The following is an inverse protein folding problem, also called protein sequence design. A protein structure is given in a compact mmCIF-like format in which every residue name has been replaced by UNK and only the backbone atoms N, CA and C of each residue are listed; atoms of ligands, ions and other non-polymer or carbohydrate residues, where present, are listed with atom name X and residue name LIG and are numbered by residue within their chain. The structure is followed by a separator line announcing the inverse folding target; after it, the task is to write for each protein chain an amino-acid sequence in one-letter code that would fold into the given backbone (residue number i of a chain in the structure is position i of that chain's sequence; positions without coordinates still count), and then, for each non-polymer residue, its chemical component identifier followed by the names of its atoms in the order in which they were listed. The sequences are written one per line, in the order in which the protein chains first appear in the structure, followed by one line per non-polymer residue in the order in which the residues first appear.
data_IF_903127792083
#
_entry.id   IF_903127792083
#
_cell.length_a   1.000
_cell.length_b   1.000
_cell.length_c   1.000
_cell.angle_alpha   90.00
_cell.angle_beta   90.00
_cell.angle_gamma   90.00
#
_symmetry.space_group_name_H-M   'P 1'
#
loop_
_entity.id
_entity.type
_entity.pdbx_description
1 polymer ?
#
# COMPACT_ATOMS: atom_id res chain seq x y z
N UNK A 1 -9.18 -12.35 29.12
CA UNK A 1 -8.65 -12.35 28.98
C UNK A 1 -8.25 -11.74 28.11
N UNK A 2 -8.35 -11.59 28.01
CA UNK A 2 -8.28 -11.70 26.94
C UNK A 2 -7.21 -11.61 27.13
N UNK A 3 -6.87 -11.66 26.99
CA UNK A 3 -6.39 -11.57 25.95
C UNK A 3 -5.13 -12.07 25.42
N UNK A 4 -5.46 -12.19 25.74
CA UNK A 4 -4.59 -13.11 25.58
C UNK A 4 -4.52 -13.01 23.37
N UNK A 5 -4.26 -11.91 23.40
CA UNK A 5 -4.43 -11.79 21.59
C UNK A 5 -3.44 -11.88 20.83
N UNK A 6 -3.30 -12.40 19.93
CA UNK A 6 -2.09 -12.69 19.23
C UNK A 6 -1.48 -11.48 18.59
N UNK A 7 -0.36 -11.23 18.40
CA UNK A 7 0.41 -10.01 18.42
C UNK A 7 -0.30 -9.20 16.58
N UNK A 8 -1.02 -10.26 16.17
CA UNK A 8 -1.59 -9.39 14.80
C UNK A 8 -2.69 -8.91 14.91
N UNK A 9 -3.40 -9.42 15.57
CA UNK A 9 -4.77 -8.75 16.63
C UNK A 9 -4.31 -7.15 16.92
N UNK A 10 -3.32 -6.54 17.61
CA UNK A 10 -3.84 -5.05 16.95
C UNK A 10 -3.68 -4.47 15.90
N UNK A 11 -2.74 -5.17 14.85
CA UNK A 11 -2.74 -4.77 13.77
C UNK A 11 -3.96 -4.69 12.50
N UNK A 12 -4.72 -5.88 12.44
CA UNK A 12 -5.99 -5.94 11.87
C UNK A 12 -6.71 -4.97 12.54
N UNK A 13 -6.51 -4.52 13.51
CA UNK A 13 -7.84 -3.57 14.07
C UNK A 13 -7.50 -2.36 13.38
N UNK A 14 -5.93 -2.19 13.62
CA UNK A 14 -5.57 -0.90 13.10
C UNK A 14 -5.87 -0.62 11.87
N UNK A 15 -5.34 -1.67 10.46
CA UNK A 15 -5.90 -1.63 9.16
C UNK A 15 -7.28 -1.62 8.97
N UNK A 16 -8.30 -2.28 9.62
CA UNK A 16 -9.74 -1.60 9.63
C UNK A 16 -10.04 -0.52 10.00
N UNK A 17 -9.45 0.10 11.24
CA UNK A 17 -9.27 1.56 11.69
C UNK A 17 -9.53 2.55 10.68
N UNK A 18 -8.45 2.22 9.99
CA UNK A 18 -7.91 3.00 9.08
C UNK A 18 -8.87 3.22 7.43
N UNK A 19 -9.09 1.69 7.10
CA UNK A 19 -9.92 1.65 6.02
C UNK A 19 -11.44 2.32 6.12
N UNK A 20 -11.83 1.99 7.52
CA UNK A 20 -12.83 2.93 7.46
C UNK A 20 -13.09 4.73 7.70
N UNK A 21 -11.91 4.95 8.47
CA UNK A 21 -11.58 6.20 8.27
C UNK A 21 -11.47 6.88 6.70
N UNK A 22 -11.08 6.25 6.13
CA UNK A 22 -10.19 6.78 4.66
C UNK A 22 -11.41 6.01 3.52
N UNK A 23 -12.23 4.99 3.71
CA UNK A 23 -12.66 4.62 2.90
C UNK A 23 -13.65 5.41 1.47
N UNK A 24 -14.55 6.76 2.47
CA UNK A 24 -14.83 7.33 1.12
C UNK A 24 -13.63 8.10 0.36
N UNK A 25 -12.21 8.33 0.68
CA UNK A 25 -11.60 9.11 0.32
C UNK A 25 -10.84 8.07 -1.07
N UNK A 26 -11.10 6.87 -0.37
CA UNK A 26 -10.34 5.54 -1.39
C UNK A 26 -11.40 5.38 -2.72
N UNK A 27 -12.93 5.43 -2.50
CA UNK A 27 -13.49 5.00 -3.07
C UNK A 27 -14.35 6.27 -4.31
N UNK A 28 -14.12 7.63 -3.52
CA UNK A 28 -14.27 8.47 -4.70
C UNK A 28 -12.79 9.40 -5.41
N UNK A 29 -11.58 8.99 -4.88
CA UNK A 29 -10.38 9.66 -5.42
C UNK A 29 -11.20 8.95 -6.94
N UNK A 30 -10.13 9.41 -7.89
CA UNK A 30 -9.40 9.58 -9.32
C UNK A 30 -8.53 8.73 -9.75
N UNK A 31 -7.63 8.78 -8.05
CA UNK A 31 -6.42 8.43 -8.95
C UNK A 31 -5.55 6.73 -7.88
N UNK A 32 -5.22 6.44 -8.28
CA UNK A 32 -5.09 4.53 -7.73
C UNK A 32 -3.93 5.03 -6.40
N UNK A 33 -4.71 4.60 -5.23
CA UNK A 33 -4.23 5.01 -3.85
C UNK A 33 -4.06 3.32 -2.85
N UNK A 34 -3.00 3.22 -2.57
CA UNK A 34 -2.69 2.21 -1.63
C UNK A 34 -2.40 2.91 -0.07
N UNK A 35 -2.20 1.80 0.92
CA UNK A 35 -2.27 2.02 2.13
C UNK A 35 -1.40 1.16 3.09
N UNK A 36 -0.16 1.36 3.59
CA UNK A 36 0.79 -0.17 3.47
C UNK A 36 0.97 0.23 5.05
N UNK A 37 0.79 -0.72 5.52
CA UNK A 37 1.12 -0.77 7.08
C UNK A 37 2.53 -2.08 7.15
N UNK A 38 2.38 -2.91 6.76
CA UNK A 38 3.01 -4.66 5.89
C UNK A 38 2.28 -5.43 5.16
N UNK A 39 3.23 -6.72 5.15
CA UNK A 39 2.77 -7.55 4.04
C UNK A 39 1.26 -7.95 4.43
N UNK A 40 0.66 -8.25 5.49
CA UNK A 40 -0.28 -8.50 5.75
C UNK A 40 -1.68 -7.66 6.10
N UNK A 41 -0.97 -6.48 6.26
CA UNK A 41 -2.06 -5.76 6.56
C UNK A 41 -1.80 -4.40 5.81
N UNK A 42 -2.67 -4.31 4.58
CA UNK A 42 -2.50 -3.18 3.59
C UNK A 42 -3.84 -2.96 2.93
N UNK A 43 -4.38 -1.81 2.51
CA UNK A 43 -5.62 -1.61 2.10
C UNK A 43 -5.13 -0.97 0.42
N UNK A 44 -6.22 -1.03 -0.53
CA UNK A 44 -5.95 -0.42 -1.39
C UNK A 44 -7.57 -0.43 -2.36
N UNK A 45 -7.57 1.25 -3.35
CA UNK A 45 -8.96 1.46 -3.72
C UNK A 45 -9.12 0.72 -5.06
N UNK A 46 -10.17 0.28 -5.64
CA UNK A 46 -10.16 -0.05 -6.75
C UNK A 46 -9.30 0.44 -7.96
N UNK A 47 -9.33 1.64 -8.19
CA UNK A 47 -8.43 2.28 -9.05
C UNK A 47 -6.70 1.11 -9.16
N UNK A 48 -6.35 0.91 -8.06
CA UNK A 48 -5.18 0.83 -7.47
C UNK A 48 -4.63 -0.83 -8.32
N UNK A 49 -6.38 -1.64 -7.70
CA UNK A 49 -6.40 -2.82 -8.28
C UNK A 49 -6.49 -3.14 -9.62
N UNK A 50 -7.34 -2.04 -10.42
CA UNK A 50 -7.42 -1.97 -11.78
C UNK A 50 -6.00 -2.04 -12.61
N UNK A 51 -5.65 -1.01 -11.90
CA UNK A 51 -4.38 -0.45 -12.04
C UNK A 51 -3.03 -1.93 -12.50
N UNK A 52 -3.38 -2.78 -11.52
CA UNK A 52 -2.21 -3.80 -11.53
C UNK A 52 -3.09 -5.52 -12.21
N UNK A 53 -4.18 -4.63 -13.10
CA UNK A 53 -4.61 -6.09 -13.21
C UNK A 53 -5.22 -7.03 -12.56
N UNK A 54 -5.70 -6.66 -11.40
CA UNK A 54 -6.52 -7.64 -10.60
C UNK A 54 -8.18 -7.29 -10.82
N UNK A 55 -8.80 -7.96 -10.74
CA UNK A 55 -10.44 -7.59 -11.10
C UNK A 55 -11.22 -6.96 -9.67
N UNK A 56 -10.69 -7.49 -8.45
CA UNK A 56 -11.00 -6.58 -7.30
C UNK A 56 -10.31 -6.24 -6.41
N UNK A 57 -10.55 -5.60 -5.34
CA UNK A 57 -9.55 -5.06 -4.18
C UNK A 57 -9.28 -6.34 -3.22
N UNK A 58 -10.21 -7.25 -3.56
CA UNK A 58 -10.07 -8.57 -2.72
C UNK A 58 -9.44 -9.59 -3.30
N UNK A 59 -9.18 -9.66 -4.39
CA UNK A 59 -8.05 -10.03 -5.27
C UNK A 59 -6.75 -10.31 -5.41
N UNK A 60 -6.59 -8.52 -4.90
CA UNK A 60 -5.45 -7.97 -5.00
C UNK A 60 -4.70 -8.19 -3.58
N UNK A 61 -6.12 -8.32 -2.54
CA UNK A 61 -5.46 -8.35 -0.80
C UNK A 61 -5.02 -10.00 -0.81
N UNK A 62 -5.65 -10.95 -1.42
CA UNK A 62 -5.40 -12.39 -1.50
C UNK A 62 -4.00 -12.86 -2.14
N UNK A 63 -3.23 -11.89 -2.08
CA UNK A 63 -1.96 -12.30 -2.99
C UNK A 63 -1.33 -12.26 -1.35
N UNK A 64 -0.59 -13.67 -1.36
CA UNK A 64 0.62 -13.35 -0.56
C UNK A 64 1.35 -13.43 -0.29
N UNK A 65 1.93 -13.35 -1.37
CA UNK A 65 3.58 -12.97 -1.72
C UNK A 65 3.77 -11.41 -0.92
N UNK A 66 5.67 -11.16 -0.44
CA UNK A 66 5.73 -9.99 0.11
C UNK A 66 5.21 -9.11 -1.51
N UNK A 67 4.82 -7.96 -0.36
CA UNK A 67 3.99 -6.71 -1.60
C UNK A 67 5.28 -6.61 -2.68
N UNK A 68 6.85 -6.20 -2.01
CA UNK A 68 7.66 -6.08 -3.35
C UNK A 68 7.46 -6.75 -4.47
N UNK A 69 8.08 -8.16 -3.84
CA UNK A 69 8.03 -9.43 -4.62
C UNK A 69 7.02 -9.64 -5.71
N UNK A 70 5.95 -9.46 -5.11
CA UNK A 70 4.04 -9.35 -5.82
C UNK A 70 4.13 -8.31 -6.66
N UNK A 71 4.47 -7.37 -6.31
CA UNK A 71 3.79 -5.90 -7.13
C UNK A 71 5.11 -4.82 -7.86
N UNK A 72 6.15 -5.02 -7.57
CA UNK A 72 6.76 -4.27 -8.12
C UNK A 72 8.09 -4.89 -8.50
N UNK A 73 8.30 -4.28 -10.12
CA UNK A 73 9.68 -4.83 -10.96
C UNK A 73 10.79 -4.53 -9.93
N UNK A 74 11.41 -5.21 -10.72
CA UNK A 74 12.71 -5.51 -9.77
C UNK A 74 13.74 -4.36 -9.83
N UNK A 75 13.45 -3.56 -11.30
CA UNK A 75 14.49 -2.43 -11.41
C UNK A 75 14.64 -1.58 -10.30
N UNK A 76 12.80 -1.22 -9.53
CA UNK A 76 11.94 -0.40 -8.42
C UNK A 76 12.29 -0.51 -7.37
N UNK A 77 12.67 -2.16 -6.68
CA UNK A 77 12.46 -2.52 -5.75
C UNK A 77 13.27 -1.91 -4.82
N UNK A 78 14.45 -1.10 -4.85
CA UNK A 78 15.47 -0.21 -3.95
C UNK A 78 15.18 0.45 -3.77
N UNK A 79 14.53 1.23 -4.45
CA UNK A 79 14.08 2.94 -4.59
C UNK A 79 12.76 2.67 -3.63
N UNK A 80 11.85 2.05 -3.86
CA UNK A 80 10.55 1.88 -3.31
C UNK A 80 10.68 1.59 -1.97
N UNK A 81 11.45 0.54 -1.43
CA UNK A 81 11.99 0.01 -0.14
C UNK A 81 12.73 1.30 0.77
N UNK A 82 13.84 1.79 0.20
CA UNK A 82 14.27 3.12 0.76
C UNK A 82 13.58 3.99 1.15
N UNK A 83 12.43 4.45 -0.11
CA UNK A 83 12.06 5.88 0.11
C UNK A 83 10.68 5.22 1.20
N UNK A 84 10.66 4.50 1.53
CA UNK A 84 9.71 3.62 2.46
C UNK A 84 10.23 3.83 3.80
N UNK A 85 11.44 3.55 3.59
CA UNK A 85 12.13 3.43 5.00
C UNK A 85 12.47 4.67 5.41
N UNK A 86 13.07 5.80 4.80
CA UNK A 86 13.27 7.28 4.62
C UNK A 86 11.40 7.64 5.47
N UNK A 87 10.35 7.40 4.59
CA UNK A 87 8.85 8.21 5.14
C UNK A 87 8.60 7.46 6.48
N UNK A 88 9.18 5.81 6.93
CA UNK A 88 9.12 5.14 8.46
C UNK A 88 10.02 6.33 9.90
N UNK A 89 11.16 6.70 9.20
CA UNK A 89 11.91 7.11 10.17
C UNK A 89 12.61 8.34 10.11
N UNK A 90 12.68 8.61 8.95
CA UNK A 90 12.34 10.25 9.10
C UNK A 90 11.19 11.21 8.83
N UNK A 91 10.29 10.49 8.48
CA UNK A 91 8.76 11.25 8.20
C UNK A 91 9.05 12.28 7.24
N UNK A 92 9.47 11.42 5.86
CA UNK A 92 9.56 12.22 4.76
C UNK A 92 8.82 11.73 3.93
N UNK A 93 7.99 12.98 3.13
CA UNK A 93 7.29 12.36 2.09
C UNK A 93 7.80 12.23 0.50
N UNK A 94 7.48 11.73 -0.33
CA UNK A 94 8.35 11.69 -1.14
C UNK A 94 7.37 11.58 -2.73
N UNK A 95 8.54 12.03 -3.69
CA UNK A 95 7.50 11.42 -5.04
C UNK A 95 8.42 10.79 -5.95
N UNK A 96 8.16 9.78 -6.21
CA UNK A 96 9.45 9.05 -7.22
C UNK A 96 9.04 7.94 -8.17
N UNK A 97 9.53 7.52 -9.22
CA UNK A 97 8.92 6.55 -10.34
C UNK A 97 9.33 4.90 -9.71
N UNK A 98 7.99 4.75 -10.08
CA UNK A 98 7.85 3.19 -9.97
C UNK A 98 7.25 2.32 -10.68
N UNK A 99 8.35 1.32 -11.37
CA UNK A 99 7.00 0.26 -11.86
C UNK A 99 7.00 -0.59 -11.47
N UNK A 100 5.51 -0.61 -11.33
CA UNK A 100 4.95 -2.27 -10.43
C UNK A 100 4.38 -3.11 -11.60
N UNK A 101 4.12 -4.22 -11.39
CA UNK A 101 4.44 -5.55 -11.66
C UNK A 101 2.69 -6.14 -11.92
N UNK A 102 2.35 -5.91 -12.87
CA UNK A 102 0.68 -6.46 -13.21
C UNK A 102 0.55 -7.79 -12.69
N UNK A 103 -0.46 -8.19 -12.46
CA UNK A 103 -1.03 -9.63 -12.39
C UNK A 103 -0.31 -10.76 -13.64
N UNK A 104 -0.26 -10.19 -14.86
CA UNK A 104 0.21 -10.63 -16.12
C UNK A 104 1.68 -10.66 -15.91
N UNK A 105 2.33 -10.12 -15.08
CA UNK A 105 3.69 -9.63 -15.03
C UNK A 105 4.50 -8.44 -15.63
N UNK A 106 3.23 -8.03 -16.50
CA UNK A 106 3.96 -7.22 -17.08
C UNK A 106 4.45 -5.74 -16.46
N UNK A 107 5.19 -4.56 -17.12
CA UNK A 107 5.51 -3.77 -16.35
C UNK A 107 4.29 -2.30 -16.37
N UNK A 108 3.94 -1.42 -15.11
CA UNK A 108 3.51 -0.19 -15.92
C UNK A 108 4.01 0.87 -14.89
N UNK A 109 4.56 1.81 -15.68
CA UNK A 109 5.04 2.87 -15.18
C UNK A 109 4.22 3.97 -14.64
N UNK A 110 4.96 4.60 -13.21
CA UNK A 110 3.96 4.93 -12.47
C UNK A 110 4.76 6.32 -11.95
N UNK A 111 4.03 7.42 -11.55
CA UNK A 111 5.07 7.90 -10.11
C UNK A 111 4.02 7.63 -9.15
N UNK A 112 4.90 7.98 -7.84
CA UNK A 112 4.12 7.57 -6.59
C UNK A 112 4.67 8.94 -5.64
N UNK A 113 3.32 9.32 -5.07
CA UNK A 113 3.78 10.47 -3.58
C UNK A 113 3.85 9.10 -2.93
N UNK A 114 4.55 9.92 -1.78
CA UNK A 114 4.35 8.96 -0.70
C UNK A 114 4.22 9.72 0.23
N UNK A 115 3.11 9.24 1.53
CA UNK A 115 3.22 10.32 2.61
C UNK A 115 3.62 9.57 3.36
N UNK A 116 3.81 9.56 4.83
CA UNK A 116 3.85 9.38 5.95
C UNK A 116 2.43 9.41 6.90
N UNK A 117 1.85 8.91 7.15
CA UNK A 117 0.25 9.08 8.19
C UNK A 117 0.43 8.56 9.33
N UNK A 118 0.24 8.91 10.38
CA UNK A 118 0.19 8.30 11.78
C UNK A 118 -1.63 8.07 11.79
N UNK A 119 -1.80 6.85 12.46
CA UNK A 119 -3.32 6.81 13.21
C UNK A 119 -2.81 5.95 14.06
N UNK A 120 -3.78 6.18 15.04
CA UNK A 120 -3.14 6.00 16.69
C UNK A 120 -2.08 5.28 16.84
N UNK A 121 -1.29 6.20 16.77
CA UNK A 121 0.05 6.16 17.01
C UNK A 121 0.85 5.47 16.51
N UNK A 122 0.62 5.04 15.57
CA UNK A 122 1.00 3.92 14.41
C UNK A 122 1.41 5.01 13.08
N UNK A 123 2.96 4.67 12.10
CA UNK A 123 2.69 4.99 11.04
C UNK A 123 2.77 4.15 10.22
N UNK A 124 2.06 4.98 9.07
CA UNK A 124 1.45 3.90 7.49
C UNK A 124 2.10 4.82 6.71
N UNK A 125 2.39 4.03 5.09
CA UNK A 125 2.57 4.88 4.59
C UNK A 125 1.62 5.02 3.31
N UNK A 126 0.87 5.95 3.07
CA UNK A 126 0.24 6.35 1.98
C UNK A 126 0.85 6.59 0.67
N UNK A 127 -0.06 6.17 0.14
CA UNK A 127 0.84 5.96 -1.45
C UNK A 127 -0.43 6.62 -2.52
N UNK A 128 0.19 7.41 -3.38
CA UNK A 128 -0.74 7.93 -4.20
C UNK A 128 -0.06 7.80 -5.74
N UNK A 129 -0.62 7.07 -6.90
CA UNK A 129 -0.25 6.12 -7.89
C UNK A 129 -1.01 7.18 -8.97
N UNK A 130 0.31 7.93 -9.71
CA UNK A 130 -0.13 8.36 -11.28
C UNK A 130 0.23 7.51 -12.28
N UNK A 131 -0.37 6.85 -13.07
CA UNK A 131 0.11 6.07 -14.87
C UNK A 131 0.89 7.26 -15.30
N UNK A 132 1.99 6.79 -15.72
CA UNK A 132 3.15 7.87 -16.89
C UNK A 132 2.28 7.64 -18.55
#
# INVERSE_FOLDING_TARGET
MAKKESKEHPHAELIQGVYKQFKEILEESKQAIYLYYDDNHKICNQRFATLLGYKSIEEWSAVNEPFIEAFVKEESQEILVSTYRNAMEDKIGSDIEVLFKKKTGESVKTNVIMVPISFNGELLALHFISKI
#
